data_IF_554206973283
#
_entry.id   IF_554206973283
#
_cell.length_a   1.000
_cell.length_b   1.000
_cell.length_c   1.000
_cell.angle_alpha   90.00
_cell.angle_beta   90.00
_cell.angle_gamma   90.00
#
_symmetry.space_group_name_H-M   'P 1'
#
loop_
_entity.id
_entity.type
_entity.pdbx_description
1 polymer ?
#
# COMPACT_ATOMS: atom_id res chain seq x y z
N UNK A 1 48.02 17.38 -18.99
CA UNK A 1 46.47 17.62 -18.62
C UNK A 1 45.83 17.19 -17.22
N UNK A 2 45.33 18.60 -16.61
CA UNK A 2 44.99 18.19 -14.84
C UNK A 2 43.98 17.24 -14.62
N UNK A 3 43.68 15.69 -14.81
CA UNK A 3 42.58 15.11 -14.36
C UNK A 3 41.77 15.47 -12.97
N UNK A 4 40.73 16.35 -13.90
CA UNK A 4 39.45 16.46 -13.05
C UNK A 4 38.69 15.47 -11.62
N UNK A 5 39.27 15.34 -10.69
CA UNK A 5 39.09 14.74 -9.55
C UNK A 5 37.83 15.56 -9.26
N UNK A 6 36.30 15.20 -10.07
CA UNK A 6 35.36 15.77 -9.14
C UNK A 6 34.91 14.74 -8.07
N UNK A 7 34.71 15.20 -6.62
CA UNK A 7 34.22 14.69 -5.95
C UNK A 7 32.79 15.27 -5.73
N UNK A 8 32.06 14.68 -7.05
CA UNK A 8 30.93 14.24 -6.72
C UNK A 8 30.25 13.88 -5.59
N UNK A 9 30.36 14.29 -4.38
CA UNK A 9 29.86 13.92 -3.42
C UNK A 9 28.13 13.75 -3.86
N UNK A 10 28.05 12.36 -3.51
CA UNK A 10 26.46 11.87 -4.01
C UNK A 10 25.25 12.79 -2.96
N UNK A 11 24.59 13.33 -3.31
CA UNK A 11 23.42 14.38 -2.90
C UNK A 11 22.43 13.16 -2.45
N UNK A 12 22.12 12.48 -1.44
CA UNK A 12 20.96 11.96 -1.14
C UNK A 12 19.59 12.91 -1.12
N UNK A 13 18.61 12.09 -2.53
CA UNK A 13 17.66 12.49 -3.19
C UNK A 13 16.18 13.02 -1.76
N UNK A 14 16.87 14.01 -0.37
CA UNK A 14 15.99 13.98 0.28
C UNK A 14 14.18 14.90 -0.07
N UNK A 15 13.16 13.55 -0.05
CA UNK A 15 12.02 14.45 -0.06
C UNK A 15 11.64 16.12 0.78
N UNK A 16 11.63 16.98 0.43
CA UNK A 16 11.12 17.63 1.37
C UNK A 16 10.18 17.94 2.26
N UNK A 17 9.68 17.03 2.68
CA UNK A 17 8.28 16.89 3.12
C UNK A 17 8.13 18.28 4.13
N UNK A 18 6.48 18.85 3.97
CA UNK A 18 5.99 20.10 4.31
C UNK A 18 6.32 19.90 5.84
N UNK A 19 6.59 21.30 6.22
CA UNK A 19 7.54 21.57 7.65
C UNK A 19 6.27 21.81 8.74
N UNK A 20 4.91 21.26 8.28
CA UNK A 20 3.56 21.99 8.72
C UNK A 20 2.76 21.33 9.58
N UNK A 21 2.93 20.05 10.14
CA UNK A 21 2.30 19.26 10.67
C UNK A 21 3.43 19.07 12.22
N UNK A 22 3.37 19.14 13.12
CA UNK A 22 4.39 18.61 14.19
C UNK A 22 4.61 17.07 13.92
N UNK A 23 5.59 16.52 14.13
CA UNK A 23 5.61 15.44 13.78
C UNK A 23 5.43 14.45 14.88
N UNK A 24 4.91 14.70 15.81
CA UNK A 24 4.36 13.47 16.93
C UNK A 24 2.65 14.09 16.30
N UNK A 25 1.92 14.96 15.41
CA UNK A 25 0.87 14.39 14.91
C UNK A 25 0.73 14.10 13.24
N UNK A 26 1.27 14.00 12.94
CA UNK A 26 1.56 13.22 11.79
C UNK A 26 1.44 11.80 11.86
N UNK A 27 2.65 10.99 12.84
CA UNK A 27 2.78 10.02 13.23
C UNK A 27 2.05 9.29 14.26
N UNK A 28 0.99 10.17 14.83
CA UNK A 28 -0.30 9.87 15.85
C UNK A 28 -1.37 9.19 14.58
N UNK A 29 -1.55 10.03 13.14
CA UNK A 29 -2.31 9.43 12.14
C UNK A 29 -2.02 8.58 11.16
N UNK A 30 -1.00 7.91 11.33
CA UNK A 30 -0.21 7.34 9.72
C UNK A 30 -0.23 5.53 11.08
N UNK A 31 -0.61 5.26 10.06
CA UNK A 31 -0.72 3.91 10.32
C UNK A 31 1.32 3.34 10.83
N UNK A 32 1.23 2.60 11.62
CA UNK A 32 2.79 2.34 12.10
C UNK A 32 3.20 1.23 11.12
N UNK A 33 4.26 0.65 11.01
CA UNK A 33 4.94 -0.62 10.11
C UNK A 33 4.69 -1.56 10.67
N UNK A 34 5.19 -1.88 12.11
CA UNK A 34 4.60 -3.05 12.82
C UNK A 34 3.45 -3.46 13.21
N UNK A 35 2.86 -2.83 12.88
CA UNK A 35 1.41 -2.69 13.25
C UNK A 35 0.77 -3.03 11.99
N UNK A 36 0.91 -2.28 10.97
CA UNK A 36 0.70 -2.80 9.53
C UNK A 36 1.09 -4.11 9.26
N UNK A 37 2.45 -4.94 9.70
CA UNK A 37 3.23 -6.03 9.11
C UNK A 37 2.34 -7.06 9.76
N UNK A 38 1.59 -6.82 11.44
CA UNK A 38 1.03 -7.70 11.97
C UNK A 38 -0.08 -8.15 11.60
N UNK A 39 -1.10 -6.78 11.59
CA UNK A 39 -2.39 -6.83 10.98
C UNK A 39 -2.78 -7.40 9.46
N UNK A 40 -1.69 -7.44 8.63
CA UNK A 40 -1.70 -8.07 7.26
C UNK A 40 -1.53 -9.85 7.78
N UNK A 41 -0.42 -10.09 8.79
CA UNK A 41 -0.52 -11.70 8.95
C UNK A 41 -1.97 -12.35 9.32
N UNK A 42 -2.57 -11.44 10.31
CA UNK A 42 -3.93 -11.90 10.78
C UNK A 42 -4.57 -11.78 10.16
N UNK A 43 -5.20 -11.11 9.02
CA UNK A 43 -6.10 -10.46 7.69
C UNK A 43 -5.67 -12.23 6.92
N UNK A 44 -4.24 -12.42 6.60
CA UNK A 44 -3.71 -13.74 5.91
C UNK A 44 -4.14 -15.03 6.52
N UNK A 45 -4.42 -14.91 7.95
CA UNK A 45 -4.99 -15.80 8.66
C UNK A 45 -6.31 -16.55 8.49
N UNK A 46 -6.88 -15.23 8.91
CA UNK A 46 -8.15 -15.53 8.65
C UNK A 46 -8.55 -15.55 7.21
N UNK A 47 -8.02 -15.06 6.19
CA UNK A 47 -8.15 -15.49 4.30
C UNK A 47 -8.29 -16.68 4.23
N UNK A 48 -7.01 -17.32 4.39
CA UNK A 48 -6.67 -18.90 4.66
C UNK A 48 -7.74 -20.23 5.37
N UNK A 49 -8.21 -19.33 6.55
CA UNK A 49 -9.45 -19.79 7.13
C UNK A 49 -11.17 -19.68 6.32
N UNK A 50 -10.52 -18.89 5.62
CA UNK A 50 -12.29 -18.76 4.64
C UNK A 50 -13.13 -17.79 6.18
N UNK A 51 -12.60 -17.05 6.76
CA UNK A 51 -12.99 -15.52 7.32
C UNK A 51 -12.78 -14.65 6.62
N UNK A 52 -13.22 -14.83 5.18
CA UNK A 52 -13.34 -13.04 4.33
C UNK A 52 -13.69 -11.85 5.03
N UNK A 53 -14.56 -12.05 6.21
CA UNK A 53 -15.45 -10.98 6.28
C UNK A 53 -14.59 -10.16 7.60
N UNK A 54 -13.69 -11.25 8.79
CA UNK A 54 -12.49 -10.47 9.26
C UNK A 54 -11.34 -9.71 8.45
N UNK A 55 -11.38 -10.97 7.53
CA UNK A 55 -10.03 -10.17 6.77
C UNK A 55 -10.02 -8.62 6.22
N UNK A 56 -11.28 -8.88 5.69
CA UNK A 56 -11.45 -7.67 4.88
C UNK A 56 -11.68 -6.34 5.80
N UNK A 57 -12.33 -6.42 6.92
CA UNK A 57 -12.58 -5.79 8.36
C UNK A 57 -11.12 -5.24 9.11
N UNK A 58 -9.99 -6.29 8.94
CA UNK A 58 -8.21 -6.04 8.90
C UNK A 58 -8.38 -5.04 7.52
N UNK A 59 -8.33 -5.06 6.77
CA UNK A 59 -7.72 -4.13 5.49
C UNK A 59 -8.22 -3.35 4.89
N UNK A 60 -9.28 -3.36 4.90
CA UNK A 60 -10.02 -2.05 4.71
C UNK A 60 -9.88 -0.65 5.11
N UNK A 61 -9.50 -0.44 6.43
CA UNK A 61 -9.63 0.88 6.90
C UNK A 61 -8.39 1.70 6.80
N UNK A 62 -7.35 0.92 6.37
CA UNK A 62 -6.03 1.53 5.91
C UNK A 62 -5.25 1.27 4.65
N UNK A 63 -6.31 0.97 3.64
CA UNK A 63 -6.10 0.58 2.16
C UNK A 63 -5.13 1.44 1.38
N UNK A 64 -5.36 2.45 1.89
CA UNK A 64 -5.59 3.65 1.38
C UNK A 64 -4.07 4.71 1.82
N UNK A 65 -3.57 4.12 3.02
CA UNK A 65 -2.61 4.76 3.84
C UNK A 65 -1.67 3.89 4.44
N UNK A 66 -1.52 2.54 3.94
CA UNK A 66 -0.71 1.28 4.81
C UNK A 66 -0.63 0.23 3.21
N UNK A 67 0.94 0.13 2.97
CA UNK A 67 1.23 -0.16 2.08
C UNK A 67 0.77 -2.18 2.00
N UNK A 68 0.90 -2.71 3.13
CA UNK A 68 0.26 -3.89 3.65
C UNK A 68 -0.93 -4.15 3.24
N UNK A 69 -2.06 -3.40 3.63
CA UNK A 69 -3.41 -3.70 3.78
C UNK A 69 -3.83 -3.41 2.32
N UNK A 70 -2.95 -1.96 1.88
CA UNK A 70 -3.17 -1.54 0.59
C UNK A 70 -3.21 -3.20 -0.62
N UNK A 71 -2.38 -3.84 -0.31
CA UNK A 71 -2.10 -4.76 -1.20
C UNK A 71 -3.16 -6.06 -0.47
N UNK A 72 -3.11 -6.17 0.31
CA UNK A 72 -4.38 -7.58 0.77
C UNK A 72 -5.35 -6.92 0.34
N UNK A 73 -6.25 -5.75 0.75
CA UNK A 73 -7.60 -5.09 -0.38
C UNK A 73 -7.66 -5.41 -2.14
N UNK A 74 -6.25 -4.95 -2.76
CA UNK A 74 -6.20 -5.29 -4.30
C UNK A 74 -6.25 -7.12 -4.18
N UNK A 75 -5.81 -7.78 -3.85
CA UNK A 75 -5.57 -9.40 -3.82
C UNK A 75 -7.39 -9.96 -3.86
N UNK A 76 -7.93 -9.11 -2.54
CA UNK A 76 -9.59 -9.32 -2.48
C UNK A 76 -10.29 -8.89 -3.88
N UNK A 77 -10.14 -7.78 -4.13
CA UNK A 77 -10.86 -7.25 -5.48
C UNK A 77 -9.93 -7.54 -6.97
N UNK A 78 -8.94 -8.37 -6.67
CA UNK A 78 -8.58 -9.33 -8.11
C UNK A 78 -9.72 -10.61 -7.86
N UNK A 79 -9.11 -11.46 -6.72
CA UNK A 79 -10.00 -12.67 -6.58
C UNK A 79 -11.37 -12.47 -7.06
N UNK A 80 -11.80 -11.32 -7.04
CA UNK A 80 -13.46 -11.54 -6.67
C UNK A 80 -13.72 -10.94 -8.25
N UNK A 81 -12.72 -10.16 -8.98
CA UNK A 81 -12.76 -9.92 -10.36
C UNK A 81 -12.83 -10.90 -11.03
N UNK A 82 -12.02 -11.80 -10.69
CA UNK A 82 -11.28 -13.51 -11.36
C UNK A 82 -12.95 -14.34 -11.08
N UNK A 83 -12.97 -14.52 -10.15
CA UNK A 83 -14.10 -15.94 -9.81
C UNK A 83 -15.20 -15.31 -10.02
N UNK A 84 -15.59 -13.89 -10.36
CA UNK A 84 -17.05 -13.48 -10.51
C UNK A 84 -17.52 -13.97 -12.26
N UNK A 85 -16.26 -14.62 -12.76
CA UNK A 85 -16.57 -14.73 -13.95
C UNK A 85 -17.27 -13.72 -14.82
N UNK A 86 -17.07 -12.57 -14.96
CA UNK A 86 -17.79 -11.40 -15.66
C UNK A 86 -16.31 -10.90 -16.24
N UNK A 87 -16.15 -11.42 -17.19
CA UNK A 87 -15.27 -10.77 -18.22
C UNK A 87 -15.32 -9.39 -19.27
N UNK A 88 -16.75 -9.15 -18.50
CA UNK A 88 -17.04 -7.50 -18.72
C UNK A 88 -16.29 -6.43 -17.93
N UNK A 89 -16.46 -6.83 -16.62
CA UNK A 89 -15.92 -5.70 -15.25
C UNK A 89 -14.81 -5.49 -15.26
N UNK A 90 -13.91 -6.49 -15.45
CA UNK A 90 -12.20 -6.35 -15.54
C UNK A 90 -11.96 -5.48 -16.44
N UNK A 91 -12.55 -5.64 -18.16
CA UNK A 91 -11.93 -4.60 -19.01
C UNK A 91 -12.89 -3.27 -18.71
N UNK A 92 -13.74 -3.39 -18.14
CA UNK A 92 -14.33 -1.70 -17.59
C UNK A 92 -13.08 -0.96 -16.77
N UNK A 93 -13.13 -1.62 -16.17
CA UNK A 93 -11.90 -0.92 -14.70
C UNK A 93 -10.50 -1.07 -15.42
N UNK A 94 -9.72 -1.75 -16.35
CA UNK A 94 -8.56 -1.40 -16.79
C UNK A 94 -8.50 -0.39 -17.68
N UNK A 95 -9.97 0.15 -18.71
CA UNK A 95 -9.74 0.81 -19.28
C UNK A 95 -10.41 2.60 -18.58
N UNK A 96 -10.52 2.40 -17.51
CA UNK A 96 -10.77 3.65 -16.92
C UNK A 96 -9.46 4.15 -15.87
N UNK A 97 -8.65 2.86 -15.87
CA UNK A 97 -7.18 3.38 -15.01
C UNK A 97 -6.27 3.64 -15.76
N UNK A 98 -6.20 3.57 -17.47
CA UNK A 98 -5.83 3.67 -18.43
C UNK A 98 -5.37 5.38 -19.81
N UNK A 99 -6.83 5.89 -19.02
CA UNK A 99 -7.15 7.16 -19.90
C UNK A 99 -7.42 7.76 -19.06
#
# INVERSE_FOLDING_TARGET
MSDIEGDDEFQDAQESLPQCVDIHTFALTSMDLDTAIMEARKAIHCFFNNDFDQAKKILEPWADSSMYHSLGTSVFAFLEAILTFEQVLIIHYVLSVTL
#
